data_IF_830465761416
#
_entry.id   IF_830465761416
#
_cell.length_a   1.000
_cell.length_b   1.000
_cell.length_c   1.000
_cell.angle_alpha   90.00
_cell.angle_beta   90.00
_cell.angle_gamma   90.00
#
_symmetry.space_group_name_H-M   'P 1'
#
loop_
_entity.id
_entity.type
_entity.pdbx_description
1 polymer ?
#
# COMPACT_ATOMS: atom_id res chain seq x y z
N UNK A 1 -23.33 -18.77 -21.82
CA UNK A 1 -21.80 -18.96 -22.32
C UNK A 1 -21.22 -17.99 -21.02
N UNK A 2 -20.45 -18.90 -20.00
CA UNK A 2 -19.94 -18.93 -19.02
C UNK A 2 -18.98 -18.06 -18.57
N UNK A 3 -19.65 -16.71 -17.95
CA UNK A 3 -18.52 -15.76 -16.99
C UNK A 3 -17.84 -16.42 -16.36
N UNK A 4 -16.49 -16.82 -16.49
CA UNK A 4 -15.39 -17.71 -15.64
C UNK A 4 -14.44 -16.19 -15.16
N UNK A 5 -14.58 -15.00 -14.83
CA UNK A 5 -13.51 -14.62 -14.35
C UNK A 5 -13.36 -14.50 -12.68
N UNK A 6 -12.20 -15.42 -12.23
CA UNK A 6 -12.23 -15.20 -10.86
C UNK A 6 -11.50 -14.22 -10.23
N UNK A 7 -12.87 -13.75 -9.30
CA UNK A 7 -12.61 -12.68 -8.03
C UNK A 7 -11.41 -12.98 -7.39
N UNK A 8 -10.07 -12.93 -7.96
CA UNK A 8 -9.06 -12.64 -6.66
C UNK A 8 -9.16 -11.73 -5.28
N UNK A 9 -10.10 -12.45 -4.69
CA UNK A 9 -10.65 -12.18 -2.78
C UNK A 9 -9.34 -12.48 -2.34
N UNK A 10 -7.87 -11.21 -2.54
CA UNK A 10 -6.50 -11.89 -2.16
C UNK A 10 -6.08 -10.54 -1.53
N UNK A 11 -5.46 -10.64 -0.44
CA UNK A 11 -5.00 -9.59 0.29
C UNK A 11 -3.69 -8.91 -0.31
N UNK A 12 -3.65 -7.55 -1.20
CA UNK A 12 -2.41 -7.22 -1.20
C UNK A 12 -1.65 -6.55 -0.26
N UNK A 13 -0.51 -6.76 0.34
CA UNK A 13 0.90 -6.63 0.99
C UNK A 13 0.41 -5.38 0.67
N UNK A 14 0.73 -4.33 1.19
CA UNK A 14 1.28 -2.66 0.51
C UNK A 14 2.98 -2.31 1.62
N UNK A 15 3.65 -1.90 0.77
CA UNK A 15 5.44 -2.25 1.33
C UNK A 15 5.57 -0.62 1.70
N UNK A 16 5.60 -0.25 2.80
CA UNK A 16 6.34 1.24 3.08
C UNK A 16 7.86 1.59 2.36
N UNK A 17 7.79 2.01 1.56
CA UNK A 17 9.12 2.83 1.32
C UNK A 17 9.56 4.42 2.10
N UNK A 18 10.06 3.72 2.59
CA UNK A 18 11.62 5.60 3.54
C UNK A 18 12.23 5.92 3.02
N UNK A 19 11.24 7.72 2.05
CA UNK A 19 12.45 7.89 1.10
C UNK A 19 12.85 9.29 2.76
N UNK A 20 13.86 8.81 3.03
CA UNK A 20 15.06 9.93 4.06
C UNK A 20 15.22 10.70 3.63
N UNK A 21 14.10 12.36 3.32
CA UNK A 21 14.36 13.73 2.95
C UNK A 21 14.48 14.60 4.12
N UNK A 22 15.31 14.98 5.09
CA UNK A 22 14.50 16.05 6.28
C UNK A 22 13.52 17.34 6.89
N UNK A 23 12.61 16.15 7.37
CA UNK A 23 11.83 16.61 7.71
C UNK A 23 11.36 15.95 9.38
N UNK A 24 12.19 16.77 10.62
CA UNK A 24 12.12 15.22 11.55
C UNK A 24 10.40 15.58 12.22
N UNK A 25 10.04 14.18 12.43
CA UNK A 25 8.86 13.56 13.12
C UNK A 25 7.54 14.15 12.98
N UNK A 26 6.81 13.41 12.08
CA UNK A 26 5.51 13.76 12.05
C UNK A 26 5.05 12.91 13.15
N UNK A 27 4.56 13.36 14.44
CA UNK A 27 3.96 12.72 15.63
C UNK A 27 2.75 12.70 14.73
N UNK A 28 1.56 11.58 14.44
CA UNK A 28 0.59 11.20 13.56
C UNK A 28 -0.67 11.84 14.63
N UNK A 29 -0.43 12.78 16.03
CA UNK A 29 -1.30 13.14 16.72
C UNK A 29 -1.51 14.30 16.88
N UNK A 30 -0.91 15.50 16.28
CA UNK A 30 -0.57 16.55 16.14
C UNK A 30 -1.14 17.35 15.14
N UNK A 31 -2.91 17.80 15.82
CA UNK A 31 -3.74 18.67 14.86
C UNK A 31 -3.39 20.07 13.95
N UNK A 32 -2.35 19.98 12.96
CA UNK A 32 -1.90 21.10 12.08
C UNK A 32 -3.06 21.99 12.42
N UNK A 33 -3.27 23.32 13.04
CA UNK A 33 -3.35 24.03 13.20
C UNK A 33 -2.56 25.03 12.06
N UNK A 34 -3.39 24.95 10.59
CA UNK A 34 -2.81 26.16 9.67
C UNK A 34 -3.84 27.49 9.89
N UNK A 35 -2.86 28.13 10.42
CA UNK A 35 -3.39 30.02 11.02
C UNK A 35 -3.88 30.68 8.96
N UNK A 36 -5.43 30.41 9.42
CA UNK A 36 -5.96 30.90 7.42
C UNK A 36 -6.38 29.40 6.95
N UNK A 37 -6.00 28.47 7.29
CA UNK A 37 -6.73 26.99 6.39
C UNK A 37 -8.40 27.87 7.11
N UNK A 38 -9.26 27.49 6.47
CA UNK A 38 -10.73 26.95 6.87
C UNK A 38 -10.98 26.14 6.85
N UNK A 39 -11.80 25.35 7.25
CA UNK A 39 -12.17 23.91 8.19
C UNK A 39 -12.89 23.54 6.62
N UNK A 40 -12.19 22.97 5.71
CA UNK A 40 -12.88 22.50 4.35
C UNK A 40 -12.85 20.87 5.01
N UNK A 41 -14.41 20.75 4.78
CA UNK A 41 -14.57 19.21 5.23
C UNK A 41 -13.78 18.43 4.36
N UNK A 42 -13.56 17.07 4.69
CA UNK A 42 -12.56 16.18 3.99
C UNK A 42 -13.40 14.75 4.29
N UNK A 43 -13.39 13.98 3.09
CA UNK A 43 -14.34 12.88 3.09
C UNK A 43 -13.06 11.74 2.94
N UNK A 44 -13.61 10.56 3.54
CA UNK A 44 -12.62 9.43 3.87
C UNK A 44 -14.05 8.21 3.57
N UNK A 45 -13.19 7.94 2.20
CA UNK A 45 -13.42 6.74 1.61
C UNK A 45 -13.69 4.98 2.19
N UNK A 46 -14.03 4.60 2.25
CA UNK A 46 -14.02 2.99 2.66
C UNK A 46 -14.86 1.63 1.95
N UNK A 47 -13.31 1.34 0.98
CA UNK A 47 -14.31 0.45 -0.07
C UNK A 47 -14.30 -0.60 0.60
N UNK A 48 -14.96 -1.58 -0.13
CA UNK A 48 -15.96 -2.76 0.94
C UNK A 48 -14.47 -3.75 1.52
N UNK A 49 -13.49 -3.71 0.71
CA UNK A 49 -12.47 -4.85 0.93
C UNK A 49 -11.46 -4.03 2.78
N UNK A 50 -12.13 -3.06 3.06
CA UNK A 50 -11.63 -2.16 4.52
C UNK A 50 -12.46 -3.00 5.80
N UNK A 51 -13.31 -3.59 5.44
CA UNK A 51 -13.78 -4.67 6.56
C UNK A 51 -13.44 -5.89 6.70
N UNK A 52 -13.01 -6.69 5.69
CA UNK A 52 -12.64 -7.97 5.67
C UNK A 52 -11.03 -8.06 6.48
N UNK A 53 -10.75 -9.03 6.97
CA UNK A 53 -9.63 -9.79 7.52
C UNK A 53 -8.18 -9.08 7.05
N UNK A 54 -7.22 -8.61 7.58
CA UNK A 54 -6.04 -8.00 7.12
C UNK A 54 -5.13 -8.83 7.19
N UNK A 55 -3.99 -9.25 6.15
CA UNK A 55 -3.01 -10.08 6.54
C UNK A 55 -2.21 -8.73 7.02
N UNK A 56 -0.95 -9.42 8.06
CA UNK A 56 -0.05 -8.37 8.26
C UNK A 56 1.60 -8.21 8.35
N UNK A 57 1.99 -7.21 7.65
CA UNK A 57 3.58 -7.51 7.42
C UNK A 57 4.53 -7.40 8.47
N UNK A 58 5.23 -8.49 9.13
CA UNK A 58 6.01 -8.25 10.39
C UNK A 58 7.24 -7.54 9.71
N UNK A 59 8.06 -7.53 8.66
CA UNK A 59 9.35 -6.96 8.36
C UNK A 59 9.41 -6.53 6.40
N UNK A 60 9.60 -5.41 6.19
CA UNK A 60 9.97 -5.22 5.03
C UNK A 60 11.17 -4.23 4.76
N UNK A 61 12.12 -4.40 3.48
CA UNK A 61 12.86 -3.81 3.18
C UNK A 61 12.45 -2.25 2.94
N UNK A 62 12.77 -1.09 3.41
CA UNK A 62 12.94 0.37 3.33
C UNK A 62 13.22 0.89 1.83
N UNK A 63 14.40 0.17 0.93
CA UNK A 63 14.69 0.29 -0.37
C UNK A 63 14.77 -0.81 -1.53
N UNK A 64 14.50 -0.78 -2.17
CA UNK A 64 14.80 -2.14 -3.14
C UNK A 64 15.13 -1.30 -4.57
N UNK A 65 16.22 -2.04 -4.99
CA UNK A 65 16.60 -1.58 -6.10
C UNK A 65 16.14 -2.36 -7.59
N UNK A 66 15.79 -1.97 -9.09
CA UNK A 66 15.12 -1.98 -9.78
C UNK A 66 15.58 -3.64 -9.97
N UNK A 67 14.21 -4.41 -10.26
CA UNK A 67 14.56 -6.16 -11.16
C UNK A 67 15.69 -6.78 -9.63
N UNK A 68 15.57 -6.59 -8.91
CA UNK A 68 15.87 -7.11 -7.73
C UNK A 68 14.71 -7.81 -6.73
N UNK A 69 14.91 -8.78 -6.64
CA UNK A 69 13.81 -9.84 -5.76
C UNK A 69 13.96 -9.20 -4.39
N UNK A 70 13.18 -9.33 -3.53
CA UNK A 70 12.93 -8.40 -2.35
C UNK A 70 12.53 -10.02 -1.04
N UNK A 71 12.39 -9.76 -0.18
CA UNK A 71 11.93 -10.42 0.76
C UNK A 71 10.97 -9.83 1.82
N UNK A 72 9.07 -10.49 2.16
CA UNK A 72 8.55 -9.69 3.03
C UNK A 72 8.38 -10.81 3.82
N UNK A 73 8.44 -10.37 4.86
CA UNK A 73 7.68 -11.26 6.09
C UNK A 73 6.27 -11.12 6.43
N UNK A 74 5.76 -12.22 6.31
CA UNK A 74 4.08 -12.36 6.56
C UNK A 74 3.88 -13.58 7.92
N UNK A 75 2.77 -13.52 8.59
CA UNK A 75 2.92 -14.61 9.24
C UNK A 75 1.68 -15.99 8.85
N UNK A 76 1.53 -15.42 7.73
CA UNK A 76 0.43 -16.64 6.88
C UNK A 76 1.21 -15.97 5.67
N UNK A 77 1.83 -16.63 5.09
CA UNK A 77 2.32 -17.01 3.42
C UNK A 77 1.03 -16.92 2.59
N UNK A 78 0.35 -18.28 3.19
CA UNK A 78 0.07 -19.00 1.68
C UNK A 78 -1.49 -18.43 1.72
N UNK A 79 -1.64 -17.27 2.42
CA UNK A 79 -3.08 -17.00 2.45
C UNK A 79 -2.83 -15.50 1.40
N UNK A 80 -1.65 -15.10 0.67
CA UNK A 80 -1.48 -13.68 -0.06
C UNK A 80 -1.50 -14.63 -1.76
N UNK A 81 -2.32 -13.66 -2.14
CA UNK A 81 -2.79 -14.52 -3.73
C UNK A 81 -1.93 -13.34 -4.52
N UNK A 82 -1.75 -11.99 -4.20
CA UNK A 82 -1.53 -11.01 -5.18
C UNK A 82 -0.97 -10.11 -4.13
N UNK A 83 0.35 -9.42 -4.82
CA UNK A 83 1.17 -8.61 -4.43
C UNK A 83 1.05 -7.33 -5.20
N UNK A 84 1.21 -6.22 -5.05
CA UNK A 84 1.06 -4.68 -5.59
C UNK A 84 1.95 -3.82 -5.12
N UNK A 85 3.03 -3.12 -6.12
CA UNK A 85 3.44 -2.01 -5.42
C UNK A 85 2.74 -0.59 -6.24
N UNK A 86 2.30 0.19 -5.06
CA UNK A 86 1.54 1.04 -5.73
C UNK A 86 2.48 2.19 -5.22
N UNK A 87 2.66 3.07 -6.06
CA UNK A 87 3.23 4.74 -6.53
C UNK A 87 2.28 5.70 -6.00
N UNK A 88 2.82 6.45 -4.61
CA UNK A 88 1.79 7.81 -4.39
C UNK A 88 1.04 8.59 -5.53
N UNK A 89 0.10 8.63 -5.46
CA UNK A 89 -0.29 9.74 -6.63
C UNK A 89 -0.30 11.28 -5.90
N UNK A 90 -0.03 12.38 -6.88
CA UNK A 90 -0.16 13.74 -6.85
C UNK A 90 -1.28 14.22 -7.90
N UNK A 91 -2.46 14.47 -7.24
CA UNK A 91 -3.09 15.39 -8.02
C UNK A 91 -3.73 16.50 -7.67
N UNK A 92 -3.45 17.46 -8.99
CA UNK A 92 -4.19 18.53 -9.15
C UNK A 92 -4.85 18.98 -10.22
N UNK A 93 -6.20 19.74 -10.41
CA UNK A 93 -6.92 19.89 -11.79
C UNK A 93 -7.61 18.46 -12.31
N UNK A 94 -7.57 17.86 -11.88
CA UNK A 94 -7.98 16.47 -11.87
C UNK A 94 -6.95 15.36 -13.27
N UNK A 95 -5.79 15.68 -13.14
CA UNK A 95 -4.42 15.29 -13.29
C UNK A 95 -3.62 15.06 -12.65
N UNK A 96 -2.81 13.53 -12.27
CA UNK A 96 -2.48 12.62 -11.86
C UNK A 96 -1.33 11.67 -12.62
N UNK A 97 0.20 11.96 -12.93
CA UNK A 97 1.11 11.26 -13.45
C UNK A 97 1.72 10.47 -12.58
N UNK A 98 1.93 10.71 -11.47
CA UNK A 98 2.66 10.15 -10.27
C UNK A 98 1.54 8.29 -10.16
N UNK A 99 0.59 8.24 -9.75
CA UNK A 99 -0.15 7.08 -9.39
C UNK A 99 0.08 5.98 -10.58
N UNK A 100 1.27 4.87 -10.40
CA UNK A 100 0.86 3.65 -11.07
C UNK A 100 0.73 2.80 -9.72
N UNK A 101 -0.03 1.66 -10.76
CA UNK A 101 0.23 0.31 -10.15
C UNK A 101 0.94 -0.82 -10.79
N UNK A 102 1.77 -1.20 -9.75
CA UNK A 102 2.82 -2.73 -10.23
C UNK A 102 2.35 -4.24 -9.66
N UNK A 103 2.10 -5.14 -10.69
CA UNK A 103 1.82 -6.37 -10.01
C UNK A 103 3.16 -6.85 -9.58
N UNK A 104 3.08 -7.31 -8.82
CA UNK A 104 4.58 -8.21 -7.90
C UNK A 104 4.30 -9.54 -8.61
N UNK A 105 5.07 -10.51 -9.52
CA UNK A 105 5.79 -11.90 -9.34
C UNK A 105 6.03 -11.87 -7.94
N UNK A 106 5.32 -13.37 -7.03
CA UNK A 106 6.01 -13.69 -5.41
C UNK A 106 5.88 -14.56 -5.90
N UNK A 107 7.42 -15.60 -4.90
CA UNK A 107 7.39 -17.06 -4.51
C UNK A 107 6.90 -16.82 -2.98
N UNK A 108 6.21 -18.16 -2.73
CA UNK A 108 6.22 -18.10 -0.75
C UNK A 108 7.55 -19.28 -0.87
N UNK A 109 7.78 -18.44 0.52
CA UNK A 109 9.11 -19.62 0.91
C UNK A 109 8.33 -20.58 2.45
N UNK A 110 8.41 -21.88 1.53
CA UNK A 110 7.97 -22.82 2.81
C UNK A 110 9.60 -23.59 3.90
N UNK A 111 8.84 -22.62 5.05
CA UNK A 111 9.62 -23.39 5.88
C UNK A 111 8.87 -24.86 6.29
N UNK A 112 10.33 -26.02 5.59
CA UNK A 112 9.75 -27.06 6.36
C UNK A 112 10.17 -27.25 8.03
#
# INVERSE_FOLDING_TARGET
MDTNCPAASEPVALIPATVTTGCPALEFSRRLTIPNAGTTPNERYRPDYFFKPRPTISNSPAAIAYGAGFAVQTPLPDSISELVLLRPGAVTHAFNQNQRCNRLRHNRANRD
#
